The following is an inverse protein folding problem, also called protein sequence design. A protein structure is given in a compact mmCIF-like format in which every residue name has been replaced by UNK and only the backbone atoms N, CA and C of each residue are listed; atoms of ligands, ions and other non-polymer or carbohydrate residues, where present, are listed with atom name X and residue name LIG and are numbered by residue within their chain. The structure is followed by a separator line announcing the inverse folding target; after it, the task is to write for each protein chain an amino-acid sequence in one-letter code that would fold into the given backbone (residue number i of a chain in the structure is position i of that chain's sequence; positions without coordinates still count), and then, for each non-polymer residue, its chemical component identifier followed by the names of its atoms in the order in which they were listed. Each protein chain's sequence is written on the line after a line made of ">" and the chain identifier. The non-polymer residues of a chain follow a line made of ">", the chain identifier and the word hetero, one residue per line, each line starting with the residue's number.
data_IF_108365242275
#
_entry.id   IF_108365242275
#
_cell.length_a   1.000
_cell.length_b   1.000
_cell.length_c   1.000
_cell.angle_alpha   90.00
_cell.angle_beta   90.00
_cell.angle_gamma   90.00
#
_symmetry.space_group_name_H-M   'P 1'
#
loop_
_entity.id
_entity.type
_entity.pdbx_description
1 polymer ?
#
# COMPACT_ATOMS: atom_id res chain seq x y z
N UNK A 1 -10.28 35.17 -44.08
CA UNK A 1 -11.64 35.84 -43.74
C UNK A 1 -11.60 36.47 -45.24
N UNK A 2 -13.10 36.32 -45.53
CA UNK A 2 -13.76 36.11 -46.61
C UNK A 2 -15.01 35.19 -47.18
N UNK A 3 -15.64 35.60 -48.20
CA UNK A 3 -16.53 34.72 -48.74
C UNK A 3 -15.79 33.39 -49.50
N UNK A 4 -16.17 31.85 -49.04
CA UNK A 4 -15.39 30.70 -49.78
C UNK A 4 -16.47 30.57 -51.37
N UNK A 5 -17.18 31.20 -51.67
CA UNK A 5 -17.83 31.35 -52.93
C UNK A 5 -17.77 32.79 -53.37
N UNK A 6 -17.37 33.31 -54.62
CA UNK A 6 -17.10 34.43 -55.41
C UNK A 6 -18.10 34.55 -56.58
N UNK A 7 -19.11 35.26 -57.02
CA UNK A 7 -19.57 35.01 -57.98
C UNK A 7 -19.72 36.20 -59.02
N UNK A 8 -19.39 36.30 -60.43
CA UNK A 8 -19.60 37.16 -61.39
C UNK A 8 -20.54 37.75 -61.71
N UNK A 9 -20.86 39.28 -61.52
CA UNK A 9 -22.12 39.54 -61.73
C UNK A 9 -21.70 39.28 -63.55
N UNK A 10 -22.84 40.36 -63.64
CA UNK A 10 -23.46 40.54 -65.30
C UNK A 10 -22.60 42.03 -65.54
N UNK A 11 -22.38 42.81 -64.91
CA UNK A 11 -21.79 44.28 -64.39
C UNK A 11 -19.67 44.11 -64.37
N UNK A 12 -19.66 43.01 -64.81
CA UNK A 12 -18.22 41.87 -64.44
C UNK A 12 -17.74 41.93 -63.37
N UNK A 13 -18.41 42.38 -62.50
CA UNK A 13 -17.43 42.47 -60.96
C UNK A 13 -17.43 41.14 -59.93
N UNK A 14 -17.09 41.08 -59.38
CA UNK A 14 -16.97 39.53 -58.37
C UNK A 14 -17.81 39.68 -57.17
N UNK A 15 -19.01 39.14 -56.50
CA UNK A 15 -19.59 39.23 -55.38
C UNK A 15 -18.97 39.78 -54.15
N UNK A 16 -17.87 39.78 -54.16
CA UNK A 16 -17.11 40.38 -52.56
C UNK A 16 -15.75 40.12 -53.28
N UNK A 17 -14.92 40.01 -51.78
CA UNK A 17 -13.40 39.90 -51.67
C UNK A 17 -13.15 38.43 -51.63
N UNK A 18 -11.82 38.09 -51.85
CA UNK A 18 -11.59 36.80 -52.05
C UNK A 18 -11.17 36.67 -50.49
N UNK A 19 -11.14 35.69 -50.39
CA UNK A 19 -10.91 34.80 -48.49
C UNK A 19 -9.54 35.16 -48.69
N UNK A 20 -8.75 35.23 -47.11
CA UNK A 20 -7.54 35.53 -47.14
C UNK A 20 -6.74 34.58 -46.47
N UNK A 21 -6.19 33.81 -46.50
CA UNK A 21 -5.85 32.29 -46.00
C UNK A 21 -4.49 33.35 -44.96
N UNK A 22 -4.79 33.04 -43.73
CA UNK A 22 -4.02 33.49 -42.69
C UNK A 22 -3.29 32.65 -41.99
N UNK A 23 -1.90 32.03 -41.45
CA UNK A 23 -1.49 31.06 -40.87
C UNK A 23 -1.66 31.37 -39.31
N UNK A 24 -1.88 30.07 -38.92
CA UNK A 24 -2.41 29.19 -37.54
C UNK A 24 -1.19 29.60 -36.62
N UNK A 25 -1.10 30.52 -35.79
CA UNK A 25 -0.49 31.00 -34.85
C UNK A 25 -1.13 30.62 -33.34
N UNK A 26 -0.19 29.85 -32.55
CA UNK A 26 -0.74 29.61 -31.19
C UNK A 26 -0.30 30.71 -30.50
N UNK A 27 -0.26 30.66 -29.17
CA UNK A 27 0.25 31.58 -28.00
C UNK A 27 1.64 31.09 -27.89
N UNK A 28 2.46 31.98 -27.56
CA UNK A 28 3.52 31.98 -26.77
C UNK A 28 3.54 31.03 -25.98
N UNK A 29 4.66 30.24 -25.95
CA UNK A 29 4.58 29.29 -24.50
C UNK A 29 6.06 30.09 -23.95
N UNK A 30 6.02 30.11 -22.79
CA UNK A 30 7.17 30.01 -21.41
C UNK A 30 7.64 28.72 -21.49
N UNK A 31 8.59 28.28 -20.94
CA UNK A 31 9.81 27.35 -20.15
C UNK A 31 9.03 26.99 -18.66
N UNK A 32 8.96 26.14 -18.27
CA UNK A 32 8.56 26.01 -17.16
C UNK A 32 9.86 25.98 -16.08
N UNK A 33 9.42 26.43 -14.91
CA UNK A 33 10.53 26.04 -14.05
C UNK A 33 11.12 25.51 -13.69
N UNK A 34 12.48 25.77 -13.41
CA UNK A 34 13.46 24.52 -13.74
C UNK A 34 12.90 23.57 -14.91
N UNK A 35 13.45 24.06 -15.83
CA UNK A 35 12.89 23.34 -16.97
C UNK A 35 13.29 24.06 -18.17
N UNK A 36 12.92 23.27 -19.58
CA UNK A 36 13.56 24.12 -20.99
C UNK A 36 12.49 23.70 -21.77
N UNK A 37 12.73 24.56 -22.69
CA UNK A 37 10.83 24.61 -23.46
C UNK A 37 12.09 24.35 -25.36
N UNK A 38 11.58 23.59 -26.36
CA UNK A 38 12.05 23.59 -27.55
C UNK A 38 10.96 23.49 -28.49
N UNK A 39 10.47 24.18 -29.25
CA UNK A 39 9.38 24.50 -30.44
C UNK A 39 10.24 24.14 -31.81
N UNK A 40 10.05 22.89 -32.20
CA UNK A 40 10.32 22.53 -33.63
C UNK A 40 10.06 23.42 -34.78
N UNK A 41 10.57 23.19 -35.81
CA UNK A 41 10.44 24.27 -36.84
C UNK A 41 10.98 25.38 -37.15
N UNK A 42 10.41 26.91 -37.20
CA UNK A 42 10.42 28.43 -37.30
C UNK A 42 10.91 28.46 -35.47
N UNK A 43 9.88 28.05 -34.52
CA UNK A 43 10.28 28.71 -33.18
C UNK A 43 8.83 29.40 -32.99
N UNK A 44 8.28 29.73 -34.46
CA UNK A 44 6.95 30.62 -33.92
C UNK A 44 5.68 30.19 -33.34
N UNK A 45 5.85 28.96 -32.99
CA UNK A 45 4.37 27.94 -32.75
C UNK A 45 3.15 28.27 -34.06
N UNK A 46 3.67 27.46 -35.15
CA UNK A 46 2.81 27.45 -35.91
C UNK A 46 1.86 26.22 -35.87
N UNK A 47 0.80 26.22 -37.07
CA UNK A 47 0.19 24.93 -36.68
C UNK A 47 0.69 23.66 -37.42
N UNK A 48 0.70 22.76 -36.44
CA UNK A 48 1.55 21.64 -36.53
C UNK A 48 2.81 21.60 -35.69
N UNK A 49 3.52 22.69 -35.25
CA UNK A 49 4.55 22.62 -34.53
C UNK A 49 4.36 22.09 -33.75
N UNK A 50 5.23 21.71 -32.63
CA UNK A 50 5.71 20.37 -31.40
C UNK A 50 6.75 21.48 -30.96
N UNK A 51 5.96 21.63 -29.42
CA UNK A 51 6.75 22.48 -28.32
C UNK A 51 6.81 21.02 -27.24
N UNK A 52 8.77 20.88 -27.27
CA UNK A 52 8.97 19.57 -26.34
C UNK A 52 8.98 20.25 -25.16
N UNK A 53 8.73 19.89 -23.78
CA UNK A 53 9.16 19.90 -22.53
C UNK A 53 10.25 19.50 -21.95
N UNK A 54 11.40 19.86 -21.41
CA UNK A 54 12.39 18.60 -20.71
C UNK A 54 12.47 19.89 -19.70
N UNK A 55 12.69 18.66 -18.06
CA UNK A 55 12.71 19.64 -16.34
C UNK A 55 14.57 19.22 -16.92
N UNK A 56 14.92 20.08 -16.04
CA UNK A 56 16.47 20.47 -15.11
C UNK A 56 16.65 18.69 -14.73
N UNK A 57 17.77 18.38 -14.30
CA UNK A 57 18.65 16.95 -13.02
C UNK A 57 17.59 17.62 -12.02
N UNK A 58 17.17 16.82 -11.52
CA UNK A 58 16.57 16.78 -10.30
C UNK A 58 14.99 17.28 -10.39
N UNK A 59 14.67 17.27 -11.16
CA UNK A 59 13.12 17.57 -11.31
C UNK A 59 12.29 16.42 -12.55
N UNK A 60 11.34 16.19 -11.87
CA UNK A 60 10.29 15.18 -12.84
C UNK A 60 9.81 15.73 -13.31
N UNK A 61 8.97 15.59 -14.68
CA UNK A 61 7.64 16.32 -15.56
C UNK A 61 6.75 15.80 -15.53
N UNK A 62 5.90 16.82 -14.49
CA UNK A 62 4.18 16.67 -14.67
C UNK A 62 3.61 16.86 -15.13
N UNK A 63 2.81 16.24 -16.61
CA UNK A 63 2.21 16.49 -17.49
C UNK A 63 2.57 15.62 -19.20
N UNK A 64 1.90 16.60 -19.82
CA UNK A 64 2.47 16.01 -21.14
C UNK A 64 4.22 16.56 -21.34
N UNK A 65 5.09 15.88 -22.14
CA UNK A 65 5.99 16.38 -22.64
C UNK A 65 6.58 16.68 -23.70
N UNK A 66 4.83 16.76 -24.73
CA UNK A 66 5.21 17.75 -25.99
C UNK A 66 3.25 17.91 -26.23
N UNK A 67 3.44 18.96 -26.96
CA UNK A 67 2.26 19.52 -27.01
C UNK A 67 2.46 19.91 -28.57
N UNK A 68 0.95 19.89 -29.29
CA UNK A 68 1.25 20.23 -30.69
C UNK A 68 0.29 22.03 -31.05
N UNK A 69 0.71 22.51 -31.68
CA UNK A 69 -0.35 23.85 -32.26
C UNK A 69 -1.36 23.16 -33.10
N UNK A 70 -2.79 23.53 -32.56
CA UNK A 70 -4.24 22.98 -33.70
C UNK A 70 -4.56 24.02 -34.51
N UNK A 71 -5.11 23.50 -35.33
CA UNK A 71 -5.72 24.18 -36.44
C UNK A 71 -6.62 24.96 -35.86
N UNK A 72 -7.20 25.35 -34.64
CA UNK A 72 -8.02 26.17 -33.87
C UNK A 72 -7.08 27.67 -33.26
N UNK A 73 -5.65 27.45 -33.35
CA UNK A 73 -4.72 28.10 -32.66
C UNK A 73 -4.76 28.24 -31.43
N UNK A 74 -4.67 27.01 -31.24
CA UNK A 74 -4.14 26.78 -29.59
C UNK A 74 -3.41 25.36 -29.08
N UNK A 75 -2.63 25.20 -28.72
CA UNK A 75 -1.93 24.27 -27.94
C UNK A 75 -2.57 22.76 -27.21
N UNK A 76 -2.36 22.10 -27.64
CA UNK A 76 -3.15 20.47 -27.54
C UNK A 76 -2.94 20.58 -25.77
N UNK A 77 -3.76 20.39 -24.88
CA UNK A 77 -3.50 19.86 -23.47
C UNK A 77 -3.02 20.84 -22.96
N UNK A 78 -2.20 21.12 -21.72
CA UNK A 78 -1.81 21.69 -20.85
C UNK A 78 -0.60 21.99 -20.61
N UNK A 79 -0.47 23.39 -19.93
CA UNK A 79 1.07 23.28 -19.41
C UNK A 79 1.51 22.62 -18.61
N UNK A 80 2.43 21.76 -18.71
CA UNK A 80 3.47 21.00 -17.61
C UNK A 80 4.36 21.51 -16.75
N UNK A 81 4.64 20.84 -15.82
CA UNK A 81 5.39 21.63 -14.46
C UNK A 81 6.54 20.13 -14.46
N UNK A 82 7.66 21.22 -13.45
CA UNK A 82 8.92 20.59 -13.35
C UNK A 82 8.75 20.53 -11.92
N UNK A 83 8.81 19.43 -11.25
CA UNK A 83 8.32 19.02 -9.70
C UNK A 83 10.04 18.60 -9.35
N UNK A 84 10.75 19.11 -8.15
CA UNK A 84 11.79 18.15 -7.83
C UNK A 84 11.18 16.70 -7.00
N UNK A 85 12.23 15.64 -7.78
CA UNK A 85 12.80 14.59 -7.22
C UNK A 85 12.60 14.65 -5.95
N UNK A 86 11.84 13.63 -4.78
CA UNK A 86 11.44 13.80 -3.90
C UNK A 86 11.19 12.67 -3.88
N UNK A 87 12.18 11.61 -2.57
CA UNK A 87 12.04 9.79 -2.20
C UNK A 87 10.85 10.08 -1.05
N UNK A 88 9.81 8.74 -0.66
CA UNK A 88 9.23 8.69 0.50
C UNK A 88 9.81 9.15 1.85
N UNK A 89 9.87 9.38 2.69
CA UNK A 89 10.14 9.29 3.95
C UNK A 89 9.91 8.21 4.40
N UNK A 90 11.41 8.21 5.15
CA UNK A 90 11.79 6.41 5.87
C UNK A 90 11.60 7.25 7.29
N UNK A 91 11.81 5.93 8.00
CA UNK A 91 11.22 5.62 9.34
C UNK A 91 12.91 4.74 9.76
N UNK A 92 12.51 5.38 11.28
CA UNK A 92 13.78 3.91 12.24
C UNK A 92 13.69 2.65 12.16
N UNK A 93 14.22 1.71 12.00
CA UNK A 93 14.11 0.34 11.71
C UNK A 93 13.91 0.16 13.84
N UNK A 94 13.06 -1.04 13.82
CA UNK A 94 12.92 -1.54 15.02
C UNK A 94 14.27 -1.97 15.72
N UNK A 95 14.34 -1.56 16.99
CA UNK A 95 16.14 -2.07 17.51
C UNK A 95 17.27 -1.61 16.75
N UNK A 96 16.71 0.09 15.63
CA UNK A 96 17.51 0.01 14.89
C UNK A 96 17.89 1.91 14.67
N UNK A 97 18.41 2.58 14.01
CA UNK A 97 18.97 4.16 13.98
C UNK A 97 18.75 4.55 12.63
N UNK A 98 18.03 5.43 11.96
CA UNK A 98 18.11 5.90 10.51
C UNK A 98 19.09 7.28 10.45
N UNK A 99 19.88 7.72 9.76
CA UNK A 99 20.81 8.90 9.54
C UNK A 99 20.13 9.31 8.11
N UNK A 100 19.52 10.17 8.02
CA UNK A 100 19.09 10.66 6.69
C UNK A 100 19.96 12.13 6.35
N UNK A 101 20.45 12.34 5.00
CA UNK A 101 21.25 13.65 4.78
C UNK A 101 20.30 14.48 3.70
N UNK A 102 18.78 14.07 3.45
CA UNK A 102 17.63 14.49 3.15
C UNK A 102 16.82 13.46 2.48
N UNK A 103 15.69 13.88 1.41
CA UNK A 103 15.05 12.86 0.74
C UNK A 103 15.14 13.21 -0.81
N UNK A 104 15.67 14.22 -1.41
CA UNK A 104 15.90 14.71 -2.97
C UNK A 104 16.87 13.54 -3.72
N UNK A 105 16.41 13.66 -4.74
CA UNK A 105 17.68 12.72 -5.67
C UNK A 105 19.23 12.93 -5.79
N UNK A 106 19.54 11.70 -5.18
CA UNK A 106 21.33 11.50 -4.73
C UNK A 106 21.13 11.71 -3.12
N UNK A 107 20.52 11.69 -2.43
CA UNK A 107 20.57 11.85 -0.79
C UNK A 107 20.47 9.97 -0.44
N UNK A 108 20.95 10.14 0.51
CA UNK A 108 21.70 8.96 1.46
C UNK A 108 20.54 8.59 2.47
N UNK A 109 20.02 7.60 2.49
CA UNK A 109 20.03 6.93 4.32
C UNK A 109 20.85 5.97 4.60
N UNK A 110 21.15 6.01 5.79
CA UNK A 110 21.78 4.96 6.43
C UNK A 110 21.70 4.61 7.63
N UNK A 111 21.66 3.10 7.58
CA UNK A 111 20.46 2.20 8.65
C UNK A 111 22.03 1.54 9.19
N UNK A 112 21.43 1.48 10.91
CA UNK A 112 22.19 0.62 11.76
C UNK A 112 21.20 -0.08 12.40
N UNK A 113 21.71 -0.85 13.17
CA UNK A 113 21.13 -1.76 14.17
C UNK A 113 21.94 -1.57 15.51
N UNK A 114 20.98 -1.65 16.93
CA UNK A 114 21.55 -1.22 17.89
C UNK A 114 22.46 -3.19 18.37
N UNK A 115 23.30 -2.10 19.57
CA UNK A 115 23.96 -3.19 19.54
C UNK A 115 23.32 -5.36 20.13
N UNK A 116 23.44 -6.36 19.62
CA UNK A 116 22.52 -7.25 19.66
C UNK A 116 21.11 -7.92 18.65
N UNK A 117 21.63 -6.99 17.53
CA UNK A 117 20.97 -6.96 16.67
C UNK A 117 21.71 -6.90 15.31
N UNK A 118 21.45 -7.60 14.15
CA UNK A 118 22.15 -7.75 12.98
C UNK A 118 21.14 -7.08 12.00
N UNK A 119 22.17 -6.48 11.03
CA UNK A 119 21.30 -5.54 9.74
C UNK A 119 21.04 -7.14 8.58
N UNK A 120 19.81 -6.99 8.41
CA UNK A 120 19.23 -7.89 7.27
C UNK A 120 19.20 -6.73 6.25
N UNK A 121 19.58 -6.84 5.38
CA UNK A 121 19.31 -5.83 3.71
C UNK A 121 20.53 -5.14 3.21
N UNK A 122 20.06 -4.08 2.85
CA UNK A 122 20.86 -3.03 2.71
C UNK A 122 21.29 -1.95 3.57
N UNK A 123 22.12 -1.40 4.23
CA UNK A 123 22.66 -0.59 4.87
C UNK A 123 22.39 0.78 4.76
N UNK A 124 22.76 0.99 3.05
CA UNK A 124 22.75 2.47 2.71
C UNK A 124 21.65 1.97 1.72
N UNK A 125 20.93 3.24 1.53
CA UNK A 125 19.83 3.48 0.20
C UNK A 125 20.04 4.78 -0.24
N UNK A 126 19.70 4.84 -1.54
CA UNK A 126 20.23 6.50 -2.40
C UNK A 126 18.91 6.89 -3.32
N UNK A 127 18.39 8.09 -2.93
CA UNK A 127 17.25 8.62 -3.84
C UNK A 127 17.02 8.41 -5.24
N UNK A 128 16.69 7.76 -5.91
CA UNK A 128 16.37 7.94 -7.43
C UNK A 128 15.99 8.92 -8.30
N UNK A 129 16.03 9.32 -9.59
CA UNK A 129 15.46 10.14 -10.35
C UNK A 129 13.83 9.62 -10.47
N UNK A 130 13.61 8.67 -10.24
CA UNK A 130 12.37 7.88 -10.46
C UNK A 130 11.60 8.16 -8.83
N UNK A 131 12.09 8.96 -8.01
CA UNK A 131 11.65 9.77 -6.53
C UNK A 131 11.25 7.88 -5.61
N UNK A 132 12.19 7.30 -6.22
CA UNK A 132 12.33 5.73 -5.03
C UNK A 132 13.66 6.18 -4.55
N UNK A 133 13.72 5.29 -3.10
CA UNK A 133 14.40 4.58 -2.91
C UNK A 133 15.44 3.40 -3.68
N UNK A 134 16.99 3.43 -3.62
CA UNK A 134 16.93 2.28 -4.43
C UNK A 134 17.17 1.13 -3.79
N UNK A 135 16.53 0.72 -2.93
CA UNK A 135 16.10 -0.55 -1.94
C UNK A 135 14.69 -0.56 -1.36
N UNK A 136 14.85 -1.34 -0.50
CA UNK A 136 13.77 -1.41 0.94
C UNK A 136 14.41 -1.38 2.18
N UNK A 137 13.96 -0.55 3.27
CA UNK A 137 14.51 -0.47 4.60
C UNK A 137 14.79 -2.17 4.80
N UNK A 138 16.18 -2.23 5.63
CA UNK A 138 16.82 -2.89 6.15
C UNK A 138 15.60 -3.89 7.60
N UNK A 139 15.78 -4.50 8.14
CA UNK A 139 15.18 -5.26 9.29
C UNK A 139 16.56 -5.58 10.27
N UNK A 140 16.35 -4.90 11.60
CA UNK A 140 17.33 -5.20 12.78
C UNK A 140 16.64 -6.52 13.27
N UNK A 141 17.16 -7.58 13.01
CA UNK A 141 17.45 -8.70 13.32
C UNK A 141 18.28 -9.22 15.09
N UNK A 142 17.39 -9.82 16.25
CA UNK A 142 17.99 -10.51 16.99
C UNK A 142 19.82 -11.45 16.85
N UNK A 143 20.22 -11.15 16.82
CA UNK A 143 21.90 -11.71 17.37
C UNK A 143 21.46 -13.15 17.81
N UNK A 144 21.62 -14.55 16.85
CA UNK A 144 21.54 -15.54 17.46
C UNK A 144 22.75 -16.64 17.35
N UNK A 145 23.11 -16.72 18.79
CA UNK A 145 24.17 -17.62 18.97
C UNK A 145 23.85 -19.19 18.50
N UNK A 146 25.08 -19.28 18.48
CA UNK A 146 25.31 -20.76 18.20
C UNK A 146 24.45 -21.98 18.78
N UNK A 147 24.29 -23.07 18.59
CA UNK A 147 23.62 -23.64 19.34
C UNK A 147 24.70 -24.39 20.06
N UNK A 148 24.75 -24.48 21.84
CA UNK A 148 26.01 -25.04 21.73
C UNK A 148 25.35 -26.90 22.42
N UNK A 149 26.25 -27.45 21.92
CA UNK A 149 26.16 -28.81 21.83
C UNK A 149 26.75 -29.16 23.57
N UNK A 150 25.91 -29.89 24.63
CA UNK A 150 26.38 -30.29 25.71
C UNK A 150 27.50 -31.65 25.70
N UNK A 151 28.79 -31.48 26.13
CA UNK A 151 29.47 -32.01 26.09
C UNK A 151 29.43 -33.66 26.84
N UNK A 152 30.12 -34.76 26.08
CA UNK A 152 30.15 -36.34 25.83
C UNK A 152 29.97 -35.97 27.83
N UNK A 153 29.06 -36.94 28.63
CA UNK A 153 29.17 -36.85 29.57
C UNK A 153 28.58 -35.93 30.77
N UNK A 154 28.48 -34.50 30.02
CA UNK A 154 28.19 -33.69 30.89
C UNK A 154 27.31 -32.89 31.00
N UNK A 155 26.54 -31.90 31.40
CA UNK A 155 25.08 -31.26 31.13
C UNK A 155 25.22 -29.70 31.26
N UNK A 156 24.74 -29.27 30.02
CA UNK A 156 24.92 -27.51 29.96
C UNK A 156 23.64 -26.78 30.55
N UNK A 157 23.62 -25.77 31.37
CA UNK A 157 23.49 -24.51 31.93
C UNK A 157 23.25 -23.84 31.43
N UNK A 158 22.46 -23.07 30.56
CA UNK A 158 22.39 -21.68 29.70
C UNK A 158 21.66 -20.75 30.87
N UNK A 159 21.98 -19.70 31.61
CA UNK A 159 22.01 -18.53 32.30
C UNK A 159 21.52 -17.99 31.72
N UNK A 160 20.11 -17.64 30.78
CA UNK A 160 19.78 -15.97 30.59
C UNK A 160 18.39 -16.21 30.12
N UNK A 161 17.51 -15.79 29.82
CA UNK A 161 16.22 -15.59 29.26
C UNK A 161 16.23 -15.71 27.70
N UNK A 162 17.29 -15.58 27.02
CA UNK A 162 17.81 -16.15 25.57
C UNK A 162 16.57 -17.13 25.30
N UNK A 163 15.20 -17.06 24.68
CA UNK A 163 14.36 -17.85 24.15
C UNK A 163 14.56 -18.08 22.56
N UNK A 164 15.45 -19.07 22.71
CA UNK A 164 15.99 -19.58 21.13
C UNK A 164 14.42 -20.10 21.03
N UNK A 165 13.36 -19.70 20.45
CA UNK A 165 11.77 -20.34 19.89
C UNK A 165 11.93 -19.90 18.24
N UNK A 166 12.76 -20.67 17.13
CA UNK A 166 12.51 -21.32 15.58
C UNK A 166 12.60 -22.27 15.43
N UNK A 167 12.41 -23.75 16.02
CA UNK A 167 11.78 -24.24 15.30
C UNK A 167 10.20 -23.95 14.61
N UNK A 168 10.94 -23.39 13.18
CA UNK A 168 9.60 -23.38 12.03
C UNK A 168 9.40 -24.55 12.43
N UNK A 169 8.33 -25.18 12.47
CA UNK A 169 7.30 -26.26 11.92
C UNK A 169 7.07 -25.74 10.51
N UNK A 170 7.82 -25.85 9.90
CA UNK A 170 8.06 -26.06 8.26
C UNK A 170 8.20 -27.80 7.96
N UNK A 171 6.51 -28.68 8.73
CA UNK A 171 6.35 -29.75 8.21
C UNK A 171 5.89 -29.20 7.22
N UNK A 172 6.29 -28.71 6.16
CA UNK A 172 5.60 -28.67 4.65
C UNK A 172 6.22 -30.48 4.36
N UNK A 173 5.07 -31.47 4.55
CA UNK A 173 4.53 -32.00 3.50
C UNK A 173 2.77 -32.51 3.57
N UNK A 174 2.32 -31.57 2.59
CA UNK A 174 1.20 -31.97 2.17
C UNK A 174 -0.32 -31.59 2.54
N UNK A 175 -0.97 -30.85 1.71
CA UNK A 175 -2.30 -30.92 1.75
C UNK A 175 -3.36 -30.41 2.35
N UNK A 176 -4.02 -29.40 1.60
CA UNK A 176 -5.01 -28.67 1.57
C UNK A 176 -5.66 -27.23 2.68
N UNK A 177 -5.53 -26.58 2.21
CA UNK A 177 -6.47 -25.42 2.34
C UNK A 177 -7.88 -25.18 3.18
N UNK A 178 -7.67 -24.98 4.10
CA UNK A 178 -9.20 -23.61 4.78
C UNK A 178 -8.47 -22.67 6.03
N UNK A 179 -8.61 -21.00 5.42
CA UNK A 179 -8.35 -19.84 6.25
C UNK A 179 -9.85 -20.40 7.23
N UNK A 180 -9.63 -20.52 8.46
CA UNK A 180 -10.69 -19.89 9.14
C UNK A 180 -10.34 -18.90 10.64
N UNK A 181 -11.38 -17.57 10.81
CA UNK A 181 -10.69 -16.89 11.90
C UNK A 181 -11.75 -16.75 13.03
N UNK A 182 -11.38 -16.19 14.23
CA UNK A 182 -12.44 -15.45 15.27
C UNK A 182 -12.44 -16.43 16.25
N UNK A 183 -12.13 -16.38 17.54
CA UNK A 183 -12.77 -16.92 18.84
C UNK A 183 -13.08 -15.71 20.10
N UNK A 184 -14.08 -16.26 20.17
CA UNK A 184 -14.93 -14.70 21.27
C UNK A 184 -14.85 -15.77 22.40
N UNK A 185 -14.50 -14.63 23.34
CA UNK A 185 -14.18 -15.20 24.58
C UNK A 185 -15.83 -15.47 25.34
N UNK A 186 -16.33 -16.32 25.91
CA UNK A 186 -17.35 -16.10 27.35
C UNK A 186 -16.86 -16.76 28.44
N UNK A 187 -16.78 -16.03 29.44
CA UNK A 187 -16.42 -16.46 30.80
C UNK A 187 -18.12 -16.46 31.35
N UNK A 188 -17.75 -17.73 32.43
CA UNK A 188 -19.05 -18.18 32.86
C UNK A 188 -18.42 -18.31 34.48
N UNK A 189 -19.12 -16.57 35.46
CA UNK A 189 -18.33 -16.61 36.32
C UNK A 189 -19.45 -17.18 37.45
N UNK A 190 -18.62 -18.01 38.45
CA UNK A 190 -19.27 -18.60 39.16
C UNK A 190 -18.73 -18.50 41.10
N UNK A 191 -19.37 -17.99 41.76
CA UNK A 191 -19.14 -17.65 43.17
C UNK A 191 -19.78 -18.59 44.07
N UNK A 192 -18.28 -19.74 44.79
CA UNK A 192 -18.56 -19.87 46.20
C UNK A 192 -17.81 -19.69 47.26
N UNK A 193 -18.54 -19.00 48.37
CA UNK A 193 -18.11 -18.65 49.80
C UNK A 193 -16.88 -17.69 49.23
N UNK A 194 -16.92 -16.33 48.44
CA UNK A 194 -16.65 -15.16 48.51
C UNK A 194 -15.22 -15.41 48.22
N UNK A 195 -14.72 -16.51 47.26
CA UNK A 195 -13.38 -16.67 46.80
C UNK A 195 -13.57 -16.32 44.97
N UNK A 196 -12.97 -15.41 43.90
CA UNK A 196 -13.12 -15.91 42.96
C UNK A 196 -12.10 -16.69 41.89
N UNK A 197 -13.30 -17.96 41.54
CA UNK A 197 -12.26 -18.95 40.76
C UNK A 197 -12.62 -19.46 39.25
N UNK A 198 -11.75 -18.44 38.60
CA UNK A 198 -11.31 -18.22 37.25
C UNK A 198 -10.74 -19.81 36.75
N UNK A 199 -12.12 -20.79 36.29
CA UNK A 199 -11.62 -21.82 35.79
C UNK A 199 -11.13 -21.71 34.01
N UNK A 200 -9.84 -22.25 33.88
CA UNK A 200 -9.61 -21.97 32.51
C UNK A 200 -9.86 -23.87 32.00
N UNK A 201 -10.76 -23.54 31.00
CA UNK A 201 -11.58 -24.81 30.42
C UNK A 201 -10.76 -24.99 28.89
N UNK A 202 -9.76 -26.25 28.77
CA UNK A 202 -9.26 -26.23 27.87
C UNK A 202 -10.40 -26.39 26.26
N UNK A 203 -9.88 -26.17 25.18
CA UNK A 203 -10.48 -26.27 23.82
C UNK A 203 -11.18 -27.24 23.54
N UNK A 204 -12.79 -26.93 23.27
CA UNK A 204 -13.00 -27.73 22.61
C UNK A 204 -13.61 -27.66 21.26
N UNK A 205 -12.95 -27.74 19.98
CA UNK A 205 -13.36 -27.29 18.52
C UNK A 205 -13.86 -28.60 18.12
N UNK A 206 -15.23 -28.05 17.47
CA UNK A 206 -16.59 -29.06 17.44
C UNK A 206 -16.12 -28.61 15.36
N UNK A 207 -16.15 -29.39 14.93
CA UNK A 207 -16.75 -29.35 13.27
C UNK A 207 -17.42 -29.02 12.33
N UNK A 208 -16.78 -27.94 11.56
CA UNK A 208 -18.53 -27.56 10.98
C UNK A 208 -18.86 -27.77 10.24
N UNK A 209 -18.91 -29.86 10.73
CA UNK A 209 -19.70 -30.21 10.04
C UNK A 209 -21.18 -30.67 10.31
N UNK A 210 -21.48 -30.33 12.15
CA UNK A 210 -22.63 -30.21 12.37
C UNK A 210 -23.62 -29.36 12.24
N UNK A 211 -23.68 -28.33 11.49
CA UNK A 211 -24.84 -27.56 10.94
C UNK A 211 -25.09 -27.99 10.16
N UNK A 212 -26.41 -28.09 10.06
CA UNK A 212 -27.82 -28.27 9.36
C UNK A 212 -28.27 -29.07 9.63
N UNK A 213 -29.66 -28.88 10.44
CA UNK A 213 -30.98 -29.06 10.05
C UNK A 213 -31.78 -29.23 11.29
N UNK A 214 -32.42 -27.96 11.83
CA UNK A 214 -34.03 -27.57 11.70
C UNK A 214 -34.13 -25.98 12.18
N UNK A 215 -34.28 -25.21 11.72
CA UNK A 215 -35.52 -24.35 11.75
C UNK A 215 -36.85 -24.60 11.61
N UNK A 216 -37.79 -24.95 12.20
CA UNK A 216 -39.09 -24.90 12.11
C UNK A 216 -39.43 -24.68 13.52
N UNK A 217 -40.22 -23.51 13.47
CA UNK A 217 -41.34 -22.84 14.55
C UNK A 217 -42.37 -23.38 14.82
N UNK A 218 -43.00 -23.64 16.23
CA UNK A 218 -45.07 -23.34 16.32
C UNK A 218 -44.72 -23.05 17.65
N UNK A 219 -45.69 -22.61 17.79
CA UNK A 219 -46.18 -21.89 18.92
C UNK A 219 -47.21 -22.12 20.22
N UNK A 220 -46.75 -21.52 21.69
CA UNK A 220 -48.00 -21.67 22.24
C UNK A 220 -48.51 -22.44 23.13
N UNK A 221 -49.20 -22.68 24.75
CA UNK A 221 -50.14 -22.76 25.10
C UNK A 221 -49.96 -24.24 25.56
N UNK A 222 -50.15 -24.43 26.83
CA UNK A 222 -50.41 -24.03 28.09
C UNK A 222 -50.55 -25.48 29.40
N UNK A 223 -50.25 -25.54 30.90
CA UNK A 223 -50.64 -25.39 31.79
C UNK A 223 -51.66 -27.21 32.04
N UNK A 224 -50.89 -28.16 32.98
CA UNK A 224 -51.64 -28.85 34.21
C UNK A 224 -51.13 -29.77 34.67
N UNK A 225 -50.31 -29.57 36.29
CA UNK A 225 -51.04 -30.15 37.59
C UNK A 225 -50.19 -31.82 37.45
N UNK A 226 -49.33 -32.61 38.09
CA UNK A 226 -50.15 -32.73 39.96
C UNK A 226 -49.11 -32.86 40.60
N UNK A 227 -49.04 -31.79 41.56
CA UNK A 227 -49.05 -31.99 43.44
C UNK A 227 -47.92 -32.73 43.56
N UNK A 228 -47.28 -32.45 44.76
CA UNK A 228 -46.42 -32.65 46.16
C UNK A 228 -46.64 -34.16 46.69
N UNK A 229 -45.48 -34.62 47.65
CA UNK A 229 -45.63 -34.89 48.61
C UNK A 229 -45.04 -36.20 49.28
N UNK A 230 -44.09 -36.22 49.77
CA UNK A 230 -43.71 -37.15 50.52
C UNK A 230 -42.89 -38.01 50.93
N UNK A 231 -41.85 -38.73 51.35
CA UNK A 231 -41.30 -39.94 52.29
C UNK A 231 -41.44 -40.89 51.79
N UNK A 232 -39.95 -41.61 52.18
CA UNK A 232 -39.22 -42.73 52.82
C UNK A 232 -39.19 -43.95 51.99
N UNK A 233 -38.26 -44.36 51.29
CA UNK A 233 -37.65 -45.44 52.77
C UNK A 233 -36.15 -45.91 52.47
N UNK A 234 -35.64 -45.90 53.84
CA UNK A 234 -34.54 -46.96 53.88
C UNK A 234 -34.74 -47.95 53.33
N UNK A 235 -33.74 -49.25 53.26
CA UNK A 235 -33.26 -50.32 54.01
C UNK A 235 -32.71 -50.84 52.36
N UNK A 236 -31.21 -51.12 52.49
CA UNK A 236 -30.68 -52.49 53.15
C UNK A 236 -31.23 -53.55 51.96
N UNK A 237 -29.95 -54.21 51.13
CA UNK A 237 -29.06 -55.03 52.12
C UNK A 237 -27.49 -55.00 51.22
#
# INVERSE_FOLDING_TARGET
>A
MGESILTCGADSQWSGNPPVCELVQCPDLSSPMSGSLLISGTGAGVYQETATYACETGFNLVGMSMRVCQSDGTWSGSDPTCQMVMCPTLNDPDNGNLNLSGNSLGDTAVYTCNTGYNLMGESILTCGADSQWSGNPPVCELVQCPDLSSPMSGSLLISGTGVVFTRRLQHMHAKLVSIWLACQSVFVKVMAHGVDLTLHARWLCVPLSMILIMAISTSVETLLEIQQSTHVTLATI
#
